data_IF_237608530043
#
_entry.id   IF_237608530043
#
_cell.length_a   1.000
_cell.length_b   1.000
_cell.length_c   1.000
_cell.angle_alpha   90.00
_cell.angle_beta   90.00
_cell.angle_gamma   90.00
#
_symmetry.space_group_name_H-M   'P 1'
#
loop_
_entity.id
_entity.type
_entity.pdbx_description
1 polymer ?
#
# COMPACT_ATOMS: atom_id res chain seq x y z
N UNK A 1 -41.05 -21.73 16.30
CA UNK A 1 -39.89 -22.18 15.61
C UNK A 1 -38.16 -21.71 15.68
N UNK A 2 -37.23 -21.00 16.33
CA UNK A 2 -36.29 -20.54 16.13
C UNK A 2 -35.30 -20.69 14.62
N UNK A 3 -35.18 -19.38 14.21
CA UNK A 3 -34.57 -19.95 12.69
C UNK A 3 -33.01 -19.79 13.30
N UNK A 4 -32.21 -20.78 12.81
CA UNK A 4 -30.98 -20.71 13.23
C UNK A 4 -29.84 -19.65 12.18
N UNK A 5 -29.84 -18.44 12.61
CA UNK A 5 -28.97 -17.98 11.89
C UNK A 5 -27.21 -18.70 11.96
N UNK A 6 -27.28 -19.08 10.61
CA UNK A 6 -25.22 -19.19 10.26
C UNK A 6 -24.78 -18.39 10.06
N UNK A 7 -24.69 -17.50 11.13
CA UNK A 7 -22.99 -16.56 10.22
C UNK A 7 -22.15 -17.26 9.74
N UNK A 8 -22.03 -17.75 8.53
CA UNK A 8 -20.83 -17.78 7.95
C UNK A 8 -19.97 -16.96 7.97
N UNK A 9 -18.63 -17.05 8.92
CA UNK A 9 -17.34 -16.14 9.06
C UNK A 9 -16.61 -17.06 8.30
N UNK A 10 -16.42 -15.93 7.06
CA UNK A 10 -15.14 -16.66 5.46
C UNK A 10 -13.99 -15.92 6.65
N UNK A 11 -13.31 -16.97 7.24
CA UNK A 11 -11.83 -16.98 7.82
C UNK A 11 -11.00 -17.10 6.23
N UNK A 12 -10.37 -16.10 6.46
CA UNK A 12 -9.84 -15.99 4.61
C UNK A 12 -8.19 -16.03 5.75
N UNK A 13 -7.26 -16.73 5.50
CA UNK A 13 -5.62 -16.78 5.50
C UNK A 13 -5.27 -16.71 4.11
N UNK A 14 -4.20 -16.17 4.71
CA UNK A 14 -3.35 -14.82 3.67
C UNK A 14 -2.00 -15.14 3.56
N UNK A 15 -1.11 -15.49 2.36
CA UNK A 15 -0.04 -14.98 2.29
C UNK A 15 0.61 -13.73 1.30
N UNK A 16 2.16 -13.21 1.39
CA UNK A 16 2.24 -12.25 1.50
C UNK A 16 3.42 -11.24 -0.34
N UNK A 17 3.46 -10.05 -0.91
CA UNK A 17 3.51 -10.19 -2.11
C UNK A 17 5.21 -10.92 -2.33
N UNK A 18 4.83 -11.61 -3.27
CA UNK A 18 6.20 -12.20 -3.74
C UNK A 18 6.73 -11.26 -4.88
N UNK A 19 8.06 -11.10 -5.16
CA UNK A 19 9.21 -10.04 -5.71
C UNK A 19 9.77 -11.30 -7.00
N UNK A 20 8.99 -12.20 -7.25
CA UNK A 20 9.94 -13.30 -7.87
C UNK A 20 10.14 -12.84 -8.96
N UNK A 21 11.22 -13.35 -9.40
CA UNK A 21 12.39 -13.47 -10.81
C UNK A 21 12.26 -11.36 -10.82
N UNK A 22 12.30 -10.38 -10.23
CA UNK A 22 12.27 -9.18 -10.05
C UNK A 22 13.51 -8.94 -10.18
N UNK A 23 14.83 -7.87 -10.46
CA UNK A 23 15.59 -7.49 -9.71
C UNK A 23 15.53 -5.97 -10.03
N UNK A 24 17.04 -5.80 -8.89
CA UNK A 24 17.47 -4.11 -8.10
C UNK A 24 18.31 -4.08 -9.33
N UNK A 25 18.66 -3.31 -10.51
CA UNK A 25 19.66 -2.60 -11.02
C UNK A 25 20.19 -1.63 -10.86
N UNK A 26 22.02 -1.50 -10.20
CA UNK A 26 22.45 -0.78 -9.98
C UNK A 26 23.05 -0.30 -11.29
N UNK A 27 23.04 0.98 -11.95
CA UNK A 27 23.14 2.02 -13.03
C UNK A 27 24.19 2.75 -12.70
N UNK A 28 25.07 2.94 -13.97
CA UNK A 28 26.20 3.90 -13.70
C UNK A 28 26.27 4.63 -14.88
N UNK A 29 25.86 5.78 -14.92
CA UNK A 29 25.51 7.42 -15.44
C UNK A 29 27.13 7.65 -15.60
N UNK A 30 27.60 7.77 -16.92
CA UNK A 30 29.22 8.61 -17.01
C UNK A 30 29.35 9.87 -17.57
N UNK A 31 27.78 10.24 -18.27
CA UNK A 31 27.74 12.02 -18.57
C UNK A 31 26.25 12.08 -18.61
N UNK A 32 25.74 13.78 -19.04
CA UNK A 32 24.93 14.00 -17.99
C UNK A 32 23.39 13.49 -19.53
N UNK A 33 24.00 13.01 -20.70
CA UNK A 33 23.17 12.54 -21.55
C UNK A 33 22.56 11.12 -20.94
N UNK A 34 22.95 10.41 -19.95
CA UNK A 34 22.48 8.88 -19.33
C UNK A 34 21.46 10.00 -18.28
N UNK A 35 21.74 11.18 -17.82
CA UNK A 35 20.90 11.22 -16.09
C UNK A 35 19.84 11.86 -16.76
N UNK A 36 19.47 12.48 -17.73
CA UNK A 36 18.40 12.83 -18.70
C UNK A 36 18.01 12.17 -19.25
N UNK A 37 18.03 10.39 -19.32
CA UNK A 37 17.12 9.42 -20.10
C UNK A 37 16.83 8.71 -18.93
N UNK A 38 17.75 8.56 -17.65
CA UNK A 38 17.37 8.01 -16.44
C UNK A 38 16.05 8.79 -16.06
N UNK A 39 16.25 9.94 -15.68
CA UNK A 39 15.15 11.09 -15.09
C UNK A 39 13.67 10.95 -15.87
N UNK A 40 14.20 10.71 -17.27
CA UNK A 40 12.71 10.56 -18.04
C UNK A 40 11.97 8.85 -17.58
N UNK A 41 13.28 8.26 -17.70
CA UNK A 41 12.64 7.22 -17.76
C UNK A 41 11.50 7.08 -16.22
N UNK A 42 12.18 7.54 -15.00
CA UNK A 42 11.67 7.42 -13.49
C UNK A 42 10.50 8.29 -13.71
N UNK A 43 9.93 8.89 -14.35
CA UNK A 43 9.06 10.23 -14.86
C UNK A 43 7.68 9.07 -16.06
N UNK A 44 8.09 8.39 -16.43
CA UNK A 44 7.63 8.05 -17.85
C UNK A 44 7.32 6.23 -17.40
N UNK A 45 7.42 5.70 -17.20
CA UNK A 45 7.71 4.55 -16.39
C UNK A 45 7.29 3.98 -14.96
N UNK A 46 6.07 4.74 -14.32
CA UNK A 46 5.28 4.44 -12.89
C UNK A 46 5.44 3.11 -12.27
N UNK A 47 6.01 2.09 -12.85
CA UNK A 47 6.24 0.37 -12.34
C UNK A 47 7.18 0.35 -12.10
N UNK A 48 8.52 1.51 -12.45
CA UNK A 48 9.73 0.83 -11.83
C UNK A 48 9.65 2.02 -10.60
N UNK A 49 10.36 1.00 -9.57
CA UNK A 49 10.71 1.15 -8.64
C UNK A 49 12.23 1.82 -7.97
N UNK A 50 12.68 3.59 -7.99
CA UNK A 50 13.50 3.74 -8.24
C UNK A 50 13.85 4.12 -6.31
N UNK A 51 14.93 3.24 -6.15
CA UNK A 51 16.09 3.43 -4.56
C UNK A 51 16.52 4.10 -4.47
N UNK A 52 17.07 4.88 -5.37
CA UNK A 52 18.27 5.48 -5.51
C UNK A 52 17.99 6.46 -6.93
N UNK A 53 16.88 7.33 -7.02
CA UNK A 53 17.20 8.44 -8.20
C UNK A 53 18.07 9.23 -9.06
N UNK A 54 18.32 9.20 -10.05
CA UNK A 54 19.35 9.88 -10.68
C UNK A 54 19.74 11.31 -10.76
N UNK A 55 20.64 11.46 -9.27
CA UNK A 55 20.84 13.10 -9.17
C UNK A 55 22.01 13.25 -9.40
N UNK A 56 23.28 12.99 -9.65
CA UNK A 56 24.66 12.70 -10.36
C UNK A 56 25.67 12.06 -10.76
N UNK A 57 26.40 12.21 -11.56
CA UNK A 57 27.44 11.52 -11.86
C UNK A 57 28.05 10.87 -11.50
N UNK A 58 28.47 10.73 -10.21
CA UNK A 58 29.17 10.76 -9.04
C UNK A 58 28.72 9.55 -8.25
N UNK A 59 27.43 9.20 -8.32
CA UNK A 59 26.32 8.74 -7.49
C UNK A 59 25.56 7.54 -8.49
N UNK A 60 25.32 6.11 -8.00
CA UNK A 60 25.22 5.04 -9.16
C UNK A 60 23.76 5.31 -8.79
N UNK A 61 22.46 4.90 -9.54
CA UNK A 61 21.34 4.77 -10.25
C UNK A 61 20.78 3.38 -9.46
N UNK A 62 20.08 3.03 -8.61
CA UNK A 62 19.24 1.97 -7.79
C UNK A 62 17.78 1.34 -8.42
N UNK A 63 17.67 0.86 -9.39
CA UNK A 63 15.73 0.86 -9.65
C UNK A 63 16.02 -0.72 -9.31
N UNK A 64 14.66 -0.95 -8.46
CA UNK A 64 13.82 -1.91 -8.83
C UNK A 64 12.85 -2.43 -9.80
N UNK A 65 13.03 -3.15 -11.14
CA UNK A 65 12.56 -3.52 -12.25
C UNK A 65 11.50 -4.74 -11.80
N UNK A 66 10.50 -4.53 -12.25
CA UNK A 66 9.82 -5.18 -12.63
C UNK A 66 10.06 -7.00 -13.48
N UNK A 67 9.94 -8.06 -13.77
CA UNK A 67 10.30 -9.44 -14.67
C UNK A 67 9.94 -9.05 -15.87
N UNK A 68 8.71 -8.34 -16.19
CA UNK A 68 8.24 -7.83 -17.31
C UNK A 68 8.82 -7.13 -18.34
N UNK A 69 9.00 -6.20 -17.49
CA UNK A 69 9.83 -4.74 -17.92
C UNK A 69 11.37 -5.17 -17.80
N UNK A 70 12.11 -6.48 -17.67
CA UNK A 70 13.51 -6.37 -16.84
C UNK A 70 14.13 -6.48 -18.35
N UNK A 71 13.67 -6.99 -19.18
CA UNK A 71 14.35 -7.12 -20.75
C UNK A 71 14.31 -5.86 -21.40
N UNK A 72 13.08 -4.74 -21.49
CA UNK A 72 12.96 -3.83 -21.74
C UNK A 72 13.88 -2.53 -21.09
N UNK A 73 14.43 -2.72 -19.42
CA UNK A 73 14.99 -2.15 -19.38
C UNK A 73 16.53 -2.29 -19.68
N UNK A 74 16.87 -3.52 -19.74
CA UNK A 74 18.19 -4.12 -20.02
C UNK A 74 18.31 -3.99 -21.10
N UNK A 75 17.75 -3.73 -22.59
CA UNK A 75 18.36 -3.67 -23.84
C UNK A 75 18.19 -1.86 -23.65
N UNK A 76 17.50 -1.27 -23.08
CA UNK A 76 17.61 0.25 -23.43
C UNK A 76 18.88 0.65 -22.90
N UNK A 77 19.38 0.08 -21.59
CA UNK A 77 20.52 0.70 -20.82
C UNK A 77 22.29 -0.10 -22.19
N UNK A 78 21.87 -1.08 -22.73
CA UNK A 78 22.75 -1.82 -23.61
C UNK A 78 22.68 -0.85 -24.84
N UNK A 79 21.74 -0.31 -25.54
CA UNK A 79 21.57 0.79 -26.31
C UNK A 79 21.99 1.82 -26.00
N UNK A 80 22.25 2.57 -25.09
CA UNK A 80 22.76 3.73 -24.32
C UNK A 80 24.34 3.79 -23.78
N UNK A 81 24.78 2.19 -23.76
CA UNK A 81 26.02 1.55 -23.17
C UNK A 81 26.33 2.31 -21.63
N UNK A 82 25.26 2.36 -21.12
CA UNK A 82 25.06 2.70 -19.70
C UNK A 82 25.43 1.50 -18.63
N UNK A 83 26.32 1.33 -17.92
CA UNK A 83 26.73 0.14 -17.41
C UNK A 83 26.15 -0.39 -16.28
N UNK A 84 25.73 -1.42 -15.47
CA UNK A 84 24.76 -1.84 -14.66
C UNK A 84 25.36 -3.02 -14.05
N UNK A 85 24.99 -3.37 -12.48
CA UNK A 85 24.82 -4.46 -12.01
C UNK A 85 24.15 -5.14 -11.76
N UNK A 86 23.20 -6.21 -11.15
CA UNK A 86 22.89 -6.97 -10.12
C UNK A 86 22.65 -7.13 -9.02
N UNK A 87 22.04 -6.64 -8.00
CA UNK A 87 21.44 -6.84 -6.52
C UNK A 87 21.23 -7.63 -6.19
N UNK A 88 21.18 -8.61 -5.66
CA UNK A 88 20.78 -10.01 -4.96
C UNK A 88 19.56 -9.65 -3.88
N UNK A 89 17.97 -9.55 -4.38
CA UNK A 89 16.97 -9.60 -3.17
C UNK A 89 16.68 -10.69 -2.30
N UNK A 90 17.75 -11.63 -2.24
CA UNK A 90 17.16 -12.78 -1.34
C UNK A 90 17.29 -12.20 0.39
N UNK A 91 15.51 -12.00 0.76
CA UNK A 91 15.70 -12.29 2.50
C UNK A 91 16.35 -13.42 2.89
N UNK A 92 17.21 -13.66 3.74
CA UNK A 92 17.80 -14.53 5.02
C UNK A 92 16.18 -15.41 5.26
N UNK A 93 15.90 -15.67 5.54
CA UNK A 93 14.86 -16.57 5.62
C UNK A 93 15.24 -17.29 7.17
N UNK A 94 15.04 -16.21 8.34
CA UNK A 94 14.64 -16.55 9.46
C UNK A 94 13.28 -17.10 10.10
N UNK A 95 13.04 -18.15 10.23
CA UNK A 95 11.75 -18.79 11.21
C UNK A 95 11.55 -17.78 12.09
N UNK A 96 10.42 -16.87 12.07
CA UNK A 96 10.10 -15.82 12.90
C UNK A 96 9.66 -16.46 14.05
N UNK A 97 10.08 -16.60 15.30
CA UNK A 97 9.50 -16.91 16.18
C UNK A 97 8.21 -15.72 16.68
N UNK A 98 7.44 -16.23 17.54
CA UNK A 98 6.21 -15.40 17.74
C UNK A 98 6.70 -14.35 18.80
N UNK A 99 5.93 -13.11 18.99
CA UNK A 99 6.80 -12.19 19.93
C UNK A 99 8.27 -11.20 19.26
N UNK A 100 7.92 -9.98 19.72
CA UNK A 100 9.54 -8.99 19.46
C UNK A 100 10.68 -9.68 19.68
N UNK A 101 11.32 -9.84 19.11
CA UNK A 101 12.52 -10.23 18.64
C UNK A 101 13.62 -8.84 18.56
N UNK A 102 14.96 -8.84 18.81
CA UNK A 102 15.93 -7.38 18.98
C UNK A 102 16.76 -7.60 17.66
N UNK A 103 16.84 -8.89 17.08
CA UNK A 103 17.56 -9.44 16.05
C UNK A 103 16.61 -9.65 15.11
N UNK A 104 15.68 -9.43 14.71
CA UNK A 104 14.49 -9.57 13.69
C UNK A 104 14.20 -8.40 13.31
N UNK A 105 12.78 -7.92 12.33
CA UNK A 105 12.23 -7.33 12.04
C UNK A 105 10.48 -7.64 12.32
N UNK A 106 10.28 -7.17 13.35
CA UNK A 106 9.37 -6.84 14.35
C UNK A 106 7.85 -6.24 13.75
N UNK A 107 6.85 -6.84 13.72
CA UNK A 107 5.55 -6.04 13.01
C UNK A 107 4.63 -5.05 14.30
N UNK A 108 4.59 -3.99 13.70
CA UNK A 108 3.91 -2.65 14.66
C UNK A 108 3.10 -3.30 15.88
N UNK A 109 3.02 -4.27 16.06
CA UNK A 109 2.01 -4.38 17.48
C UNK A 109 2.95 -5.15 18.55
N UNK A 110 3.87 -6.12 17.77
CA UNK A 110 5.00 -6.30 18.52
C UNK A 110 6.02 -5.61 19.17
N UNK A 111 6.48 -4.24 18.30
CA UNK A 111 6.89 -2.91 18.33
C UNK A 111 6.17 -2.61 19.66
N UNK A 112 4.76 -2.09 20.21
CA UNK A 112 3.95 -1.40 20.83
C UNK A 112 3.91 -2.50 22.10
N UNK A 113 4.03 -4.19 22.01
CA UNK A 113 3.82 -4.50 23.07
C UNK A 113 5.13 -4.88 23.71
N UNK A 114 6.39 -4.75 22.87
CA UNK A 114 7.75 -4.54 23.53
C UNK A 114 7.63 -3.02 24.39
N UNK A 115 6.88 -1.71 23.83
CA UNK A 115 7.21 -0.59 24.46
C UNK A 115 6.52 -0.44 26.00
N UNK A 116 5.49 -1.24 25.84
CA UNK A 116 4.94 -1.64 27.38
C UNK A 116 5.85 -2.73 28.01
N UNK A 117 6.05 -3.82 27.68
CA UNK A 117 7.03 -4.64 28.46
C UNK A 117 8.43 -3.54 28.89
N UNK A 118 8.32 -2.84 28.56
CA UNK A 118 9.90 -1.83 28.64
C UNK A 118 9.13 -0.95 29.98
N UNK A 119 7.65 -0.30 29.92
CA UNK A 119 7.63 0.47 30.91
C UNK A 119 6.80 -0.03 32.02
N UNK A 120 6.74 -1.59 32.17
CA UNK A 120 6.74 -2.57 33.17
C UNK A 120 7.23 -2.92 33.91
N UNK A 121 8.82 -3.53 33.10
CA UNK A 121 10.12 -3.41 33.62
C UNK A 121 10.77 -2.36 33.88
N UNK A 122 10.57 -1.50 34.11
CA UNK A 122 11.39 0.01 34.09
C UNK A 122 10.32 1.33 34.39
N UNK A 123 9.12 1.45 35.00
CA UNK A 123 8.50 1.91 35.32
C UNK A 123 8.75 3.45 35.88
N UNK A 124 10.03 3.23 36.72
CA UNK A 124 10.66 4.64 37.62
C UNK A 124 11.09 5.33 36.52
N UNK A 125 11.61 4.52 35.07
CA UNK A 125 12.77 5.45 34.04
C UNK A 125 11.65 5.48 32.65
N UNK A 126 10.84 4.81 32.54
CA UNK A 126 9.74 5.03 31.42
C UNK A 126 8.24 5.34 31.64
N UNK A 127 7.61 6.15 30.66
CA UNK A 127 6.45 6.39 29.95
C UNK A 127 6.09 6.00 28.74
N UNK A 128 4.88 5.41 28.32
CA UNK A 128 4.44 4.86 26.91
C UNK A 128 3.44 6.06 26.81
N UNK A 129 3.32 6.75 25.78
CA UNK A 129 2.65 7.53 25.38
C UNK A 129 2.10 7.70 23.61
N UNK A 130 1.24 8.42 23.63
CA UNK A 130 0.36 8.39 21.77
C UNK A 130 0.50 9.38 21.47
N UNK A 131 0.61 9.82 20.41
CA UNK A 131 0.48 11.22 19.45
C UNK A 131 -0.54 11.82 18.81
N UNK A 132 -1.35 10.64 19.27
CA UNK A 132 -2.60 10.91 18.16
C UNK A 132 -2.71 9.35 16.99
N UNK A 133 -3.64 8.94 16.43
CA UNK A 133 -3.71 8.45 15.56
C UNK A 133 -3.48 8.60 13.93
N UNK A 134 -3.39 7.54 13.32
CA UNK A 134 -2.97 7.47 11.64
C UNK A 134 -4.43 7.92 10.54
N UNK A 135 -4.10 7.79 9.52
CA UNK A 135 -5.08 8.31 8.75
C UNK A 135 -6.00 6.76 8.82
N UNK A 136 -5.59 5.87 8.79
CA UNK A 136 -6.04 4.54 8.83
C UNK A 136 -6.25 4.28 10.67
N UNK A 137 -6.58 5.46 11.72
CA UNK A 137 -6.65 5.20 13.11
C UNK A 137 -6.44 4.17 13.70
N UNK A 138 -4.67 3.86 13.63
CA UNK A 138 -3.99 3.17 14.03
C UNK A 138 -2.98 4.34 15.11
N UNK A 139 -3.58 4.30 16.14
CA UNK A 139 -2.61 5.14 17.23
C UNK A 139 -1.27 4.70 17.29
N UNK A 140 -0.38 5.67 17.15
CA UNK A 140 1.39 5.97 17.35
C UNK A 140 1.96 6.55 18.46
N UNK A 141 2.41 5.23 18.42
CA UNK A 141 3.08 5.11 20.20
C UNK A 141 4.56 5.42 20.16
N UNK A 142 4.72 5.81 21.76
CA UNK A 142 6.06 6.40 21.49
C UNK A 142 6.16 6.21 23.15
N UNK A 143 7.66 5.98 23.54
CA UNK A 143 8.06 5.38 25.29
C UNK A 143 9.05 6.78 25.62
N UNK A 144 8.53 7.82 26.63
CA UNK A 144 9.82 8.43 27.48
C UNK A 144 10.90 7.26 27.97
N UNK A 145 12.02 7.93 28.08
CA UNK A 145 12.99 7.16 28.42
C UNK A 145 13.72 7.84 29.63
N UNK A 146 14.20 8.12 30.63
CA UNK A 146 14.88 8.73 31.49
C UNK A 146 14.62 8.56 33.15
N UNK A 147 15.41 9.30 34.24
CA UNK A 147 15.41 9.22 35.24
C UNK A 147 14.55 10.22 36.13
N UNK A 148 14.15 10.13 37.25
CA UNK A 148 13.64 10.99 37.95
C UNK A 148 14.28 12.47 38.09
N UNK A 149 13.50 13.36 37.55
CA UNK A 149 13.84 14.82 37.29
C UNK A 149 13.39 15.80 36.76
N UNK A 150 13.39 17.45 37.38
CA UNK A 150 12.17 18.14 37.13
C UNK A 150 13.25 18.98 36.06
N UNK A 151 12.65 20.04 35.01
CA UNK A 151 13.51 20.60 33.72
C UNK A 151 14.67 20.06 33.19
N UNK A 152 14.31 18.77 33.29
CA UNK A 152 15.49 18.27 32.18
C UNK A 152 15.43 18.39 30.44
N UNK A 153 16.33 19.00 29.69
CA UNK A 153 16.06 18.83 28.26
C UNK A 153 15.74 17.94 27.87
N UNK A 154 15.15 17.73 26.52
CA UNK A 154 14.65 16.40 25.80
C UNK A 154 15.14 16.38 24.88
N UNK A 155 15.28 15.18 23.95
CA UNK A 155 15.63 14.84 22.85
C UNK A 155 14.63 13.82 22.19
N UNK A 156 14.11 14.14 21.14
CA UNK A 156 13.10 13.52 20.28
C UNK A 156 13.61 12.47 19.67
N UNK A 157 13.19 11.51 19.25
CA UNK A 157 13.88 10.55 18.07
C UNK A 157 12.74 9.99 17.62
N UNK A 158 12.34 10.69 16.18
CA UNK A 158 11.39 9.83 15.31
C UNK A 158 11.83 8.62 14.37
N UNK A 159 11.15 7.80 13.61
CA UNK A 159 11.58 6.67 13.09
C UNK A 159 10.55 6.05 12.01
N UNK A 160 10.79 5.63 10.92
CA UNK A 160 10.33 5.18 10.31
C UNK A 160 9.36 5.48 9.31
N UNK A 161 9.30 7.07 9.09
CA UNK A 161 8.69 7.92 7.99
C UNK A 161 8.25 7.41 6.84
N UNK A 162 9.62 6.78 6.44
CA UNK A 162 9.35 5.69 4.96
C UNK A 162 9.17 4.09 5.47
N UNK A 163 7.88 3.62 5.48
CA UNK A 163 7.40 2.56 5.63
C UNK A 163 8.44 1.27 5.67
N UNK A 164 9.41 1.22 4.28
CA UNK A 164 10.27 0.44 4.03
C UNK A 164 11.53 0.45 4.64
N UNK A 165 11.91 1.33 4.96
CA UNK A 165 13.19 1.60 5.92
C UNK A 165 13.67 0.58 6.95
N UNK A 166 12.77 -0.68 7.43
CA UNK A 166 12.59 -1.48 8.71
C UNK A 166 13.89 -1.17 9.89
N UNK A 167 15.04 -1.38 8.97
CA UNK A 167 16.56 -1.14 9.93
C UNK A 167 16.19 0.13 11.07
N UNK A 168 15.38 1.22 10.54
CA UNK A 168 15.45 2.76 11.61
C UNK A 168 14.65 1.96 12.93
N UNK A 169 13.32 1.47 12.86
CA UNK A 169 12.45 0.99 13.67
C UNK A 169 13.20 -0.07 14.53
N UNK A 170 13.95 -0.76 14.30
CA UNK A 170 14.61 -1.70 14.71
C UNK A 170 15.83 -1.14 15.71
N UNK A 171 16.50 0.04 14.85
CA UNK A 171 17.37 0.37 15.46
C UNK A 171 16.86 1.33 16.80
N UNK A 172 15.71 2.27 16.90
CA UNK A 172 15.30 2.95 18.28
C UNK A 172 15.20 1.88 19.28
N UNK A 173 14.60 0.68 18.45
CA UNK A 173 14.42 -0.33 19.82
C UNK A 173 15.54 -0.72 20.09
N UNK A 174 16.62 -1.14 19.72
CA UNK A 174 17.80 -1.34 20.44
C UNK A 174 18.36 -0.27 20.79
N UNK A 175 17.95 1.47 20.83
CA UNK A 175 18.41 2.22 21.78
C UNK A 175 17.98 2.34 22.71
N UNK A 176 16.48 2.21 22.75
CA UNK A 176 15.91 2.26 24.37
C UNK A 176 16.07 1.02 25.60
N UNK A 177 16.58 -0.35 24.95
CA UNK A 177 16.73 -1.16 25.16
C UNK A 177 18.34 -1.21 25.95
N UNK A 178 19.16 -0.29 25.03
CA UNK A 178 21.09 0.40 25.73
C UNK A 178 20.74 1.02 26.97
N UNK A 179 19.71 2.02 26.58
CA UNK A 179 19.64 2.94 28.01
C UNK A 179 19.18 1.81 28.81
N UNK A 180 17.88 1.40 29.05
CA UNK A 180 17.43 1.22 30.01
C UNK A 180 18.39 -0.23 30.82
N UNK A 181 18.79 -1.15 30.28
CA UNK A 181 19.59 -1.91 30.53
C UNK A 181 21.51 -1.32 30.90
N UNK A 182 21.65 -0.19 31.05
CA UNK A 182 22.99 1.16 31.15
C UNK A 182 22.25 1.58 32.23
N UNK A 183 21.31 2.10 32.60
CA UNK A 183 21.14 2.90 33.68
C UNK A 183 21.46 1.86 35.17
N UNK A 184 22.12 2.66 36.15
CA UNK A 184 22.59 2.11 37.36
C UNK A 184 24.22 1.04 36.90
N UNK A 185 24.48 0.92 35.50
CA UNK A 185 25.17 -0.29 35.31
C UNK A 185 26.57 0.55 34.53
N UNK A 186 26.36 1.40 33.79
CA UNK A 186 26.86 2.34 32.65
C UNK A 186 27.14 3.83 32.85
N UNK A 187 28.43 3.97 33.93
CA UNK A 187 28.15 5.65 34.10
C UNK A 187 27.89 6.81 33.50
N UNK A 188 28.33 6.71 31.94
CA UNK A 188 27.76 7.46 30.37
C UNK A 188 26.38 7.51 30.47
N UNK A 189 25.93 6.16 30.42
CA UNK A 189 24.07 6.06 30.74
C UNK A 189 23.76 6.58 31.20
N UNK A 190 24.05 6.39 32.40
CA UNK A 190 23.40 6.84 34.11
C UNK A 190 23.47 8.23 34.08
N UNK A 191 24.53 8.71 34.17
CA UNK A 191 24.33 10.32 34.06
C UNK A 191 23.79 11.21 32.64
N UNK A 192 23.17 10.77 31.52
CA UNK A 192 23.24 10.89 30.28
C UNK A 192 21.57 10.87 30.76
N UNK A 193 20.81 9.83 30.89
CA UNK A 193 19.45 9.31 31.45
C UNK A 193 19.03 10.39 32.58
N UNK A 194 20.22 10.79 33.52
CA UNK A 194 19.94 11.98 34.67
C UNK A 194 19.52 13.00 34.32
N UNK A 195 20.48 13.93 33.28
CA UNK A 195 20.35 15.20 32.70
C UNK A 195 19.14 15.14 31.39
N UNK A 196 19.16 14.17 30.51
CA UNK A 196 18.12 14.24 29.48
C UNK A 196 17.36 13.72 29.62
N UNK A 197 15.92 13.99 29.32
CA UNK A 197 14.75 12.55 28.91
C UNK A 197 14.71 12.55 27.32
N UNK A 198 14.71 11.21 26.58
CA UNK A 198 14.59 10.90 25.53
C UNK A 198 13.10 9.88 25.31
N UNK A 199 12.41 11.14 24.17
CA UNK A 199 11.00 10.13 23.89
C UNK A 199 11.50 9.73 22.05
N UNK A 200 10.98 8.06 22.36
CA UNK A 200 11.43 7.65 21.12
C UNK A 200 9.70 7.12 20.41
N UNK A 201 9.61 7.69 18.95
CA UNK A 201 8.72 6.76 18.45
C UNK A 201 9.23 5.87 16.63
N UNK A 202 9.14 4.96 17.60
CA UNK A 202 9.67 4.17 16.97
C UNK A 202 9.15 4.10 15.51
N UNK A 203 7.92 3.70 14.84
CA UNK A 203 7.14 4.33 13.96
C UNK A 203 6.15 5.38 13.81
N UNK A 204 6.59 6.12 13.26
CA UNK A 204 5.78 7.34 12.70
C UNK A 204 4.39 7.01 11.94
N UNK A 205 5.26 6.65 10.49
CA UNK A 205 4.41 6.36 9.50
C UNK A 205 3.42 4.68 9.43
N UNK A 206 2.66 4.69 10.72
CA UNK A 206 2.29 3.17 11.04
C UNK A 206 1.71 2.45 10.08
N UNK A 207 0.72 3.20 9.18
CA UNK A 207 -0.12 2.90 8.14
C UNK A 207 0.80 1.99 7.23
N UNK A 208 1.71 2.71 6.74
CA UNK A 208 2.66 2.40 5.75
C UNK A 208 3.51 0.95 6.10
N UNK A 209 3.70 0.99 7.47
CA UNK A 209 4.81 0.13 7.59
C UNK A 209 3.99 -1.22 7.98
N UNK A 210 2.56 -1.13 8.90
CA UNK A 210 1.71 -2.40 8.48
C UNK A 210 1.68 -2.31 7.32
N UNK A 211 1.44 -1.87 6.01
CA UNK A 211 1.23 -2.22 5.21
C UNK A 211 2.60 -3.11 4.28
N UNK A 212 3.99 -2.80 4.50
CA UNK A 212 4.53 -3.31 3.97
C UNK A 212 5.13 -4.87 5.06
N UNK A 213 4.05 -5.05 5.50
CA UNK A 213 4.11 -6.40 6.49
C UNK A 213 2.90 -7.49 6.06
N UNK A 214 1.91 -6.43 5.85
CA UNK A 214 0.33 -7.13 5.42
C UNK A 214 -0.12 -6.42 4.51
N UNK A 215 -0.67 -7.09 3.31
CA UNK A 215 -2.15 -7.69 2.98
C UNK A 215 -2.34 -9.07 2.18
N UNK A 216 -2.71 -10.02 2.80
CA UNK A 216 -2.37 -11.02 1.46
C UNK A 216 -4.01 -11.43 1.10
N UNK A 217 -4.98 -10.77 1.30
CA UNK A 217 -6.41 -10.46 1.16
C UNK A 217 -6.09 -10.18 -0.52
N UNK A 218 -5.50 -8.69 -0.90
CA UNK A 218 -5.29 -7.92 -2.00
C UNK A 218 -4.19 -9.05 -2.80
N UNK A 219 -3.20 -10.21 -2.06
CA UNK A 219 -2.55 -11.07 -2.85
C UNK A 219 -3.58 -12.10 -3.20
N UNK A 220 -4.04 -12.56 -2.91
CA UNK A 220 -5.26 -13.72 -3.01
C UNK A 220 -6.17 -13.58 -4.08
N UNK A 221 -6.43 -12.33 -4.20
CA UNK A 221 -7.18 -11.82 -5.10
C UNK A 221 -6.72 -11.19 -6.41
N UNK A 222 -5.22 -10.85 -6.54
CA UNK A 222 -4.31 -10.51 -7.54
C UNK A 222 -3.99 -11.50 -7.89
N UNK A 223 -3.64 -12.96 -7.49
CA UNK A 223 -2.72 -14.21 -7.92
C UNK A 223 -3.88 -14.60 -8.47
N UNK A 224 -5.37 -14.86 -8.04
CA UNK A 224 -6.15 -15.34 -8.58
C UNK A 224 -6.64 -14.43 -9.91
N UNK A 225 -6.60 -13.95 -9.70
CA UNK A 225 -7.45 -13.12 -10.82
C UNK A 225 -6.06 -12.99 -12.02
N UNK A 226 -4.65 -12.53 -11.78
CA UNK A 226 -3.48 -12.90 -12.58
C UNK A 226 -3.96 -14.23 -13.12
N UNK A 227 -3.80 -15.08 -12.70
CA UNK A 227 -3.69 -16.76 -12.65
C UNK A 227 -4.80 -16.94 -14.10
N UNK A 228 -6.23 -16.20 -13.76
CA UNK A 228 -7.12 -16.33 -14.38
C UNK A 228 -7.55 -15.03 -15.67
N UNK A 229 -6.53 -14.04 -15.46
CA UNK A 229 -6.64 -12.83 -16.08
C UNK A 229 -6.94 -13.11 -18.29
N UNK A 230 -6.55 -14.18 -18.42
CA UNK A 230 -6.88 -14.26 -19.81
C UNK A 230 -8.32 -15.00 -19.99
N UNK A 231 -9.27 -15.26 -18.89
CA UNK A 231 -10.42 -15.84 -18.78
C UNK A 231 -11.44 -14.54 -18.13
N UNK A 232 -10.95 -13.67 -17.12
CA UNK A 232 -11.19 -12.34 -16.57
C UNK A 232 -11.68 -11.62 -17.30
N UNK A 233 -12.70 -11.13 -18.14
CA UNK A 233 -13.10 -9.86 -18.65
C UNK A 233 -13.27 -8.41 -18.47
N UNK A 234 -13.58 -8.48 -17.15
CA UNK A 234 -14.20 -7.22 -16.14
C UNK A 234 -13.60 -7.29 -14.74
N UNK A 235 -13.28 -6.97 -14.26
CA UNK A 235 -13.00 -6.37 -12.70
C UNK A 235 -13.92 -5.83 -12.19
N UNK A 236 -14.44 -6.00 -10.98
CA UNK A 236 -15.77 -4.85 -10.44
C UNK A 236 -15.47 -4.64 -8.96
N UNK A 237 -14.95 -3.44 -8.33
CA UNK A 237 -14.58 -3.46 -7.01
C UNK A 237 -16.05 -2.55 -6.53
N UNK A 238 -17.07 -3.67 -5.93
CA UNK A 238 -18.23 -2.91 -5.41
C UNK A 238 -17.83 -2.69 -4.06
N UNK A 239 -18.35 -0.98 -3.49
CA UNK A 239 -18.80 -0.78 -1.79
C UNK A 239 -19.93 -0.27 -2.23
N UNK A 240 -19.93 0.57 -0.98
CA UNK A 240 -20.91 1.50 -0.52
C UNK A 240 -20.44 3.00 0.37
N UNK A 241 -20.69 3.51 0.11
CA UNK A 241 -21.99 4.38 -0.38
C UNK A 241 -21.25 5.73 -1.45
N UNK A 242 -22.44 5.90 -2.56
CA UNK A 242 -22.19 7.26 -3.35
C UNK A 242 -22.67 7.14 -4.32
N UNK A 243 -23.34 5.97 -4.97
CA UNK A 243 -24.30 6.17 -6.40
C UNK A 243 -23.25 6.68 -7.26
N UNK A 244 -21.77 6.14 -7.05
CA UNK A 244 -21.02 6.27 -8.54
C UNK A 244 -20.54 4.89 -9.47
N UNK A 245 -20.70 4.68 -10.46
CA UNK A 245 -19.95 4.10 -11.74
C UNK A 245 -18.36 4.46 -11.88
N UNK A 246 -17.38 3.97 -11.24
CA UNK A 246 -16.22 4.63 -11.48
C UNK A 246 -15.26 4.16 -12.28
N UNK A 247 -14.65 4.34 -13.67
CA UNK A 247 -13.46 3.80 -13.77
C UNK A 247 -12.15 4.32 -13.37
N UNK A 248 -10.97 4.06 -13.89
CA UNK A 248 -9.43 4.47 -13.42
C UNK A 248 -9.24 5.88 -14.36
N UNK A 249 -8.13 6.98 -13.97
CA UNK A 249 -7.80 6.26 -12.43
C UNK A 249 -8.25 6.62 -11.26
N UNK A 250 -7.63 6.59 -10.32
CA UNK A 250 -7.69 7.10 -8.53
C UNK A 250 -6.51 8.23 -8.15
N UNK A 251 -5.42 7.91 -9.03
CA UNK A 251 -4.55 8.76 -8.41
C UNK A 251 -4.59 9.92 -9.45
N UNK A 252 -4.62 9.97 -10.42
CA UNK A 252 -4.32 11.98 -11.19
C UNK A 252 -5.60 11.91 -11.65
N UNK A 253 -5.84 13.47 -12.03
CA UNK A 253 -6.38 14.11 -12.54
C UNK A 253 -5.81 14.15 -13.97
N UNK A 254 -6.84 15.26 -14.99
CA UNK A 254 -6.33 15.51 -15.73
C UNK A 254 -6.33 15.08 -17.55
N UNK A 255 -6.85 15.41 -18.73
CA UNK A 255 -7.21 14.88 -19.81
C UNK A 255 -6.08 13.52 -20.75
N UNK A 256 -4.68 14.26 -20.08
CA UNK A 256 -3.61 13.19 -20.89
C UNK A 256 -3.38 12.37 -20.20
N UNK A 257 -3.66 12.18 -18.78
CA UNK A 257 -3.57 10.87 -17.86
C UNK A 257 -4.89 9.95 -17.55
N UNK A 258 -5.80 10.12 -18.34
CA UNK A 258 -7.19 9.46 -18.24
C UNK A 258 -7.19 7.77 -19.15
N UNK A 259 -7.37 6.61 -18.56
CA UNK A 259 -7.74 5.54 -19.22
C UNK A 259 -8.04 5.75 -20.67
N UNK A 260 -7.17 5.33 -21.89
CA UNK A 260 -6.98 5.87 -23.18
C UNK A 260 -8.61 5.41 -23.90
N UNK A 261 -9.08 3.93 -23.27
CA UNK A 261 -10.26 3.39 -23.72
C UNK A 261 -11.31 3.80 -23.36
N UNK A 262 -11.96 4.57 -24.18
CA UNK A 262 -13.08 5.27 -24.30
C UNK A 262 -14.18 3.95 -24.85
N UNK A 263 -14.34 3.35 -24.77
CA UNK A 263 -15.13 1.86 -24.73
C UNK A 263 -15.55 1.24 -23.46
N UNK A 264 -14.41 1.53 -22.66
CA UNK A 264 -14.66 1.39 -21.37
C UNK A 264 -15.58 2.28 -20.46
N UNK A 265 -15.74 3.84 -20.83
CA UNK A 265 -16.14 4.50 -20.58
C UNK A 265 -17.46 5.31 -21.15
N UNK A 266 -17.75 4.43 -22.24
CA UNK A 266 -19.16 4.13 -22.79
C UNK A 266 -19.87 2.83 -22.64
N UNK A 267 -19.18 1.82 -21.82
CA UNK A 267 -19.49 0.77 -21.08
C UNK A 267 -20.41 1.02 -19.85
N UNK A 268 -19.97 2.17 -19.17
CA UNK A 268 -19.53 2.84 -17.63
C UNK A 268 -21.30 3.34 -18.36
N UNK A 269 -21.24 4.28 -18.59
CA UNK A 269 -22.32 5.41 -18.97
C UNK A 269 -23.70 4.11 -19.40
N UNK A 270 -23.17 3.38 -20.16
CA UNK A 270 -24.57 2.61 -20.48
C UNK A 270 -24.75 1.45 -19.05
N UNK A 271 -24.11 1.29 -17.91
CA UNK A 271 -24.29 0.79 -16.88
C UNK A 271 -24.63 1.22 -15.70
N UNK A 272 -24.51 2.39 -15.58
CA UNK A 272 -24.64 3.35 -14.96
C UNK A 272 -26.04 4.14 -14.91
N UNK A 273 -26.73 4.35 -16.33
CA UNK A 273 -28.05 4.66 -16.64
C UNK A 273 -28.23 5.91 -16.27
N UNK A 274 -29.23 5.90 -15.25
CA UNK A 274 -30.03 6.90 -14.53
C UNK A 274 -29.89 6.62 -13.18
N UNK A 275 -29.28 6.04 -12.21
CA UNK A 275 -28.62 5.61 -11.24
C UNK A 275 -27.65 5.82 -10.58
N UNK A 276 -26.47 6.05 -11.28
CA UNK A 276 -25.15 6.26 -10.83
C UNK A 276 -24.68 7.60 -11.86
N UNK A 277 -23.75 8.01 -11.15
CA UNK A 277 -22.83 9.22 -11.96
C UNK A 277 -21.24 8.08 -11.95
N UNK A 278 -21.10 8.53 -13.21
CA UNK A 278 -19.96 8.68 -14.01
C UNK A 278 -18.91 9.47 -14.39
N UNK A 279 -17.70 8.40 -13.59
CA UNK A 279 -16.29 9.66 -13.94
C UNK A 279 -15.44 8.74 -13.66
N UNK A 280 -13.84 9.33 -13.42
CA UNK A 280 -12.74 8.49 -12.82
C UNK A 280 -12.92 8.58 -11.73
N UNK A 281 -12.25 7.53 -10.97
CA UNK A 281 -12.46 7.41 -9.30
C UNK A 281 -11.99 9.16 -8.65
N UNK A 282 -10.78 9.22 -9.32
CA UNK A 282 -10.32 10.96 -8.83
C UNK A 282 -11.15 11.82 -8.87
N UNK A 283 -11.76 12.30 -10.23
CA UNK A 283 -13.03 13.20 -10.29
C UNK A 283 -14.25 13.03 -9.24
N UNK A 284 -14.44 11.66 -8.68
CA UNK A 284 -15.50 11.65 -7.99
C UNK A 284 -15.51 11.40 -6.83
N UNK A 285 -14.26 11.02 -6.03
CA UNK A 285 -13.96 10.16 -4.71
C UNK A 285 -13.42 10.83 -4.35
N UNK A 286 -12.69 12.16 -5.28
CA UNK A 286 -11.27 12.52 -4.55
C UNK A 286 -9.61 11.78 -4.98
N UNK A 287 -8.31 12.26 -5.30
CA UNK A 287 -7.60 11.31 -5.39
C UNK A 287 -7.39 10.35 -4.44
N UNK A 288 -6.83 8.93 -5.09
CA UNK A 288 -6.74 7.89 -4.24
C UNK A 288 -6.14 6.99 -5.12
N UNK A 289 -4.35 6.68 -4.23
CA UNK A 289 -3.78 5.89 -5.17
C UNK A 289 -4.06 4.62 -4.73
N UNK A 290 -3.65 3.28 -5.41
CA UNK A 290 -3.58 1.88 -5.11
C UNK A 290 -5.02 1.20 -4.68
N UNK A 291 -5.91 1.98 -5.48
CA UNK A 291 -7.05 1.14 -5.64
C UNK A 291 -6.82 -0.25 -6.50
N UNK A 292 -8.11 -1.49 -6.07
CA UNK A 292 -7.79 -2.62 -6.75
C UNK A 292 -8.53 -2.21 -8.00
N UNK A 293 -9.59 -1.49 -8.53
CA UNK A 293 -9.81 -1.13 -9.98
C UNK A 293 -8.47 -0.58 -10.93
N UNK A 294 -7.58 0.04 -9.97
CA UNK A 294 -6.49 0.39 -10.69
C UNK A 294 -5.59 -0.22 -10.65
N UNK A 295 -5.28 -1.11 -9.75
CA UNK A 295 -4.49 -2.10 -10.07
C UNK A 295 -5.00 -3.46 -11.51
N UNK A 296 -5.70 -3.47 -11.16
CA UNK A 296 -6.73 -4.38 -11.96
C UNK A 296 -6.74 -3.80 -13.50
N UNK A 297 -6.90 -2.67 -14.08
CA UNK A 297 -6.50 -1.91 -15.45
C UNK A 297 -5.10 -2.07 -15.36
N UNK A 298 -4.31 -1.94 -15.00
CA UNK A 298 -2.82 -1.55 -15.05
C UNK A 298 -2.05 -2.47 -14.85
N UNK A 299 -2.09 -3.33 -14.05
CA UNK A 299 -1.38 -4.37 -13.79
C UNK A 299 -2.05 -5.94 -14.05
N UNK A 300 -3.07 -6.37 -14.24
CA UNK A 300 -3.88 -7.15 -14.40
C UNK A 300 -4.20 -7.10 -16.27
N UNK A 301 -4.07 -5.96 -16.67
CA UNK A 301 -4.40 -5.58 -18.16
C UNK A 301 -5.68 -6.28 -18.13
N UNK A 302 -6.65 -5.77 -17.39
CA UNK A 302 -8.39 -5.92 -17.66
C UNK A 302 -8.75 -4.94 -18.12
N UNK A 303 -8.77 -4.59 -19.04
CA UNK A 303 -9.63 -3.57 -19.92
C UNK A 303 -10.78 -2.74 -19.29
N UNK A 304 -11.98 -3.78 -18.99
CA UNK A 304 -13.22 -3.28 -18.02
C UNK A 304 -13.18 -3.20 -16.81
N UNK A 305 -11.91 -2.90 -16.17
CA UNK A 305 -12.19 -2.17 -14.81
C UNK A 305 -12.91 -0.76 -14.50
N UNK A 306 -13.65 -1.25 -13.25
CA UNK A 306 -14.64 -0.63 -12.35
C UNK A 306 -14.46 -0.78 -10.92
N UNK A 307 -15.05 0.79 -10.37
CA UNK A 307 -15.41 0.68 -8.95
C UNK A 307 -16.42 1.24 -8.41
N UNK A 308 -17.17 0.31 -8.07
CA UNK A 308 -18.86 1.00 -7.84
C UNK A 308 -19.08 1.27 -6.67
N UNK A 309 -19.26 2.54 -6.13
CA UNK A 309 -20.36 2.69 -4.80
C UNK A 309 -21.77 2.65 -5.11
N UNK A 310 -22.80 1.48 -4.23
CA UNK A 310 -23.67 1.51 -4.72
C UNK A 310 -24.65 2.82 -3.71
N UNK A 311 -25.95 2.17 -3.28
CA UNK A 311 -26.52 3.19 -2.64
C UNK A 311 -26.19 3.60 -1.19
N UNK A 312 -26.25 4.69 -0.54
CA UNK A 312 -27.23 6.18 -1.22
C UNK A 312 -26.37 7.18 -1.31
N UNK A 313 -26.99 8.70 -1.33
CA UNK A 313 -25.73 9.59 -1.58
C UNK A 313 -25.33 10.44 -0.30
N UNK A 314 -26.04 9.87 0.99
CA UNK A 314 -27.07 11.06 1.72
C UNK A 314 -26.33 9.94 3.34
N UNK A 315 -27.48 9.27 3.49
CA UNK A 315 -27.38 8.63 4.67
C UNK A 315 -26.35 7.74 5.09
N UNK A 316 -25.41 7.42 4.33
CA UNK A 316 -24.10 6.78 4.54
C UNK A 316 -24.39 5.17 4.74
N UNK A 317 -23.81 4.42 5.79
CA UNK A 317 -23.55 3.15 6.18
C UNK A 317 -24.78 2.35 6.11
N UNK A 318 -25.64 3.00 7.04
CA UNK A 318 -26.72 2.23 7.31
C UNK A 318 -28.42 2.51 6.71
N UNK A 319 -28.13 2.34 5.54
CA UNK A 319 -29.37 2.44 4.59
C UNK A 319 -30.97 1.49 5.19
N UNK A 320 -31.92 1.92 5.23
CA UNK A 320 -32.99 1.28 5.57
C UNK A 320 -32.83 0.00 4.63
N UNK A 321 -33.27 -1.73 5.46
CA UNK A 321 -33.52 -2.89 4.37
C UNK A 321 -34.26 -2.85 3.81
N UNK A 322 -35.25 -1.86 3.30
CA UNK A 322 -36.23 -1.95 2.40
C UNK A 322 -35.50 -1.43 0.78
N UNK A 323 -34.49 -0.53 0.91
CA UNK A 323 -33.34 0.05 -0.18
C UNK A 323 -32.83 -1.55 -0.38
N UNK A 324 -32.76 -2.40 -0.01
CA UNK A 324 -31.64 -3.82 -0.17
C UNK A 324 -32.05 -4.23 -1.72
N UNK A 325 -33.26 -4.49 -2.16
CA UNK A 325 -33.57 -4.95 -3.46
C UNK A 325 -33.50 -3.68 -4.47
N UNK A 326 -33.97 -2.49 -4.37
CA UNK A 326 -33.86 -1.43 -5.13
C UNK A 326 -32.22 -1.63 -5.92
N UNK A 327 -31.20 -1.16 -4.72
CA UNK A 327 -29.77 -1.69 -4.98
C UNK A 327 -29.48 -2.76 -5.62
N UNK A 328 -30.21 -3.81 -5.50
CA UNK A 328 -29.49 -4.79 -5.98
C UNK A 328 -30.11 -5.23 -7.66
N UNK A 329 -31.51 -4.48 -7.63
CA UNK A 329 -31.98 -4.48 -9.37
C UNK A 329 -31.24 -3.47 -9.97
N UNK A 330 -30.93 -2.27 -9.24
CA UNK A 330 -30.22 -1.25 -10.44
C UNK A 330 -28.87 -2.02 -10.32
N UNK A 331 -28.25 -2.15 -9.56
CA UNK A 331 -26.69 -2.81 -10.19
C UNK A 331 -26.98 -3.87 -10.51
N UNK A 332 -28.18 -4.90 -11.02
CA UNK A 332 -28.08 -6.17 -11.94
C UNK A 332 -28.52 -5.55 -13.39
N UNK A 333 -29.51 -4.61 -13.42
CA UNK A 333 -29.21 -3.86 -14.59
C UNK A 333 -28.62 -3.38 -15.32
N UNK A 334 -27.47 -2.80 -14.46
CA UNK A 334 -26.15 -1.95 -15.21
C UNK A 334 -25.36 -3.28 -15.61
N UNK A 335 -25.14 -4.30 -14.63
CA UNK A 335 -24.56 -5.85 -15.38
C UNK A 335 -25.23 -6.37 -16.29
N UNK A 336 -26.41 -6.63 -16.43
CA UNK A 336 -26.69 -7.08 -18.30
C UNK A 336 -26.23 -5.87 -19.04
N UNK A 337 -26.38 -4.61 -18.64
CA UNK A 337 -26.30 -3.72 -20.25
C UNK A 337 -24.85 -3.74 -20.49
N UNK A 338 -23.94 -4.60 -19.85
CA UNK A 338 -22.65 -4.84 -20.38
C UNK A 338 -22.01 -5.58 -20.67
N UNK A 339 -23.20 -6.88 -21.03
CA UNK A 339 -22.73 -8.33 -21.54
C UNK A 339 -23.49 -8.06 -22.89
N UNK A 340 -22.90 -8.80 -23.91
CA UNK A 340 -23.30 -9.49 -25.50
C UNK A 340 -23.68 -10.54 -25.02
N UNK A 341 -25.06 -11.49 -25.29
CA UNK A 341 -25.75 -12.84 -24.95
C UNK A 341 -25.36 -12.92 -26.89
N UNK A 342 -25.06 -14.11 -27.39
CA UNK A 342 -25.15 -14.77 -28.36
C UNK A 342 -27.03 -15.04 -29.17
N UNK A 343 -27.76 -14.19 -28.38
CA UNK A 343 -28.93 -14.35 -29.33
C UNK A 343 -29.70 -13.30 -29.18
N UNK A 344 -29.47 -11.92 -29.37
CA UNK A 344 -30.04 -11.10 -29.06
C UNK A 344 -29.90 -9.64 -30.46
N UNK A 345 -30.06 -9.20 -31.46
CA UNK A 345 -29.84 -8.55 -32.47
C UNK A 345 -29.32 -7.04 -31.80
N UNK A 346 -27.87 -6.93 -31.13
CA UNK A 346 -27.75 -5.30 -30.93
C UNK A 346 -26.02 -5.46 -31.58
N UNK A 347 -26.24 -4.87 -33.15
CA UNK A 347 -25.00 -4.97 -33.93
C UNK A 347 -24.10 -3.62 -33.28
N UNK A 348 -23.76 -3.05 -31.99
CA UNK A 348 -22.77 -2.60 -31.70
C UNK A 348 -21.81 -3.01 -31.35
N UNK A 349 -20.70 -2.58 -31.64
CA UNK A 349 -19.25 -3.10 -31.47
C UNK A 349 -18.80 -2.38 -29.95
N UNK A 350 -19.37 -2.34 -28.61
CA UNK A 350 -19.10 -1.60 -27.48
C UNK A 350 -19.13 -2.39 -26.45
N UNK A 351 -19.76 -3.90 -26.47
CA UNK A 351 -19.79 -4.76 -25.67
C UNK A 351 -19.04 -5.97 -25.49
N UNK A 352 -19.25 -6.14 -24.02
CA UNK A 352 -18.10 -7.40 -23.71
C UNK A 352 -18.52 -8.63 -23.94
N UNK A 353 -17.82 -9.64 -25.12
CA UNK A 353 -18.14 -10.62 -25.65
C UNK A 353 -17.52 -11.72 -24.85
N UNK A 354 -18.40 -12.58 -23.88
CA UNK A 354 -17.55 -13.83 -23.56
C UNK A 354 -17.82 -15.21 -24.00
#
# INVERSE_FOLDING_TARGET
MKALLLLLTVSVVFAARRFDGEQVLRIHPEHEGHLEKLVRLERSERSLDFWKGPTSLSRPVDVRVPKDLLKKVKTMLENTGMKYTSISMERSRHTRSAGFNFDDYNTYDEIVDQLEDFAESYPNLTSVFSIGASSEKLYIYGIKVGAAGSNKPAVFLEGQLHARDWIVSATLMYNIKFLLEGYGSDNQTTTLMDQVDFYFIPVTNVDGYVYTYEIPETEAVSDWVLTNSNDVKAYLSVQAYGEKWMTPYGWTTGAQQLPPDQEQFHLANRAAGASFSVGTIAELSGMAAGSSCDWAYTVAGIKYSYAIELRDMWDGYVLPADQIRPSADEFFAGLLSMVRLPDRQLSSTNSIQF
#
